data_IF_308373057959
#
_entry.id   IF_308373057959
#
_cell.length_a   1.000
_cell.length_b   1.000
_cell.length_c   1.000
_cell.angle_alpha   90.00
_cell.angle_beta   90.00
_cell.angle_gamma   90.00
#
_symmetry.space_group_name_H-M   'P 1'
#
loop_
_entity.id
_entity.type
_entity.pdbx_description
1 polymer ?
#
# COMPACT_ATOMS: atom_id res chain seq x y z
N UNK A 1 3.38 15.59 11.41
CA UNK A 1 2.14 15.74 10.77
C UNK A 1 2.42 17.20 9.91
N UNK A 2 1.75 17.18 8.92
CA UNK A 2 1.88 18.61 7.60
C UNK A 2 0.47 18.84 7.60
N UNK A 3 0.38 19.85 7.60
CA UNK A 3 -1.23 20.59 7.26
C UNK A 3 -0.55 21.59 5.83
N UNK A 4 -1.22 21.21 4.44
CA UNK A 4 -1.11 21.84 3.35
C UNK A 4 -2.48 22.32 3.27
N UNK A 5 -2.56 23.66 2.08
CA UNK A 5 -3.60 24.35 1.59
C UNK A 5 -4.09 23.85 0.09
N UNK A 6 -5.04 23.09 0.31
CA UNK A 6 -5.41 22.35 -0.59
C UNK A 6 -5.70 22.70 -1.94
N UNK A 7 -5.53 24.25 -1.98
CA UNK A 7 -5.43 24.84 -3.76
C UNK A 7 -3.96 24.54 -4.32
N UNK A 8 -3.19 25.35 -3.57
CA UNK A 8 -1.53 25.34 -3.47
C UNK A 8 -0.21 24.67 -3.32
N UNK A 9 -0.91 23.83 -2.21
CA UNK A 9 0.07 22.58 -1.41
C UNK A 9 1.18 23.78 -0.17
N UNK A 10 0.47 25.09 -0.20
CA UNK A 10 1.39 25.77 0.75
C UNK A 10 1.36 25.17 1.98
N UNK A 11 2.38 25.32 2.94
CA UNK A 11 2.18 24.47 4.49
C UNK A 11 2.05 25.90 5.16
N UNK A 12 0.87 25.06 6.01
CA UNK A 12 -0.14 25.83 7.11
C UNK A 12 0.75 25.57 8.60
N UNK A 13 1.00 24.67 8.55
CA UNK A 13 0.98 23.75 10.01
C UNK A 13 2.46 22.79 9.83
N UNK A 14 3.37 22.58 10.56
CA UNK A 14 4.17 22.05 10.93
C UNK A 14 3.96 21.36 12.73
N UNK A 15 3.52 20.04 12.38
CA UNK A 15 3.23 19.30 14.17
C UNK A 15 4.86 18.55 13.93
N UNK A 16 5.58 18.89 14.84
CA UNK A 16 6.51 17.98 15.68
C UNK A 16 6.21 16.99 16.17
N UNK A 17 6.81 15.89 16.87
CA UNK A 17 6.67 14.57 17.60
C UNK A 17 7.95 14.66 18.07
N UNK A 18 7.99 14.72 19.44
CA UNK A 18 9.60 14.45 20.28
C UNK A 18 9.21 12.81 20.22
N UNK A 19 10.54 11.97 19.72
CA UNK A 19 10.43 10.80 19.78
C UNK A 19 12.06 10.20 20.38
N UNK A 20 11.96 10.17 21.62
CA UNK A 20 13.62 9.43 22.83
C UNK A 20 13.50 8.02 21.53
N UNK A 21 14.75 7.79 22.12
CA UNK A 21 15.34 6.61 21.29
C UNK A 21 14.80 5.33 21.44
N UNK A 22 14.07 4.98 22.66
CA UNK A 22 13.42 3.72 23.37
C UNK A 22 12.17 4.44 22.94
N UNK A 23 11.13 5.12 22.99
CA UNK A 23 10.15 5.16 22.30
C UNK A 23 9.70 4.32 21.22
N UNK A 24 8.63 3.42 21.36
CA UNK A 24 7.76 3.25 20.07
C UNK A 24 6.96 3.49 19.78
N UNK A 25 7.07 4.06 17.89
CA UNK A 25 6.01 5.12 17.22
C UNK A 25 4.83 4.48 16.57
N UNK A 26 3.86 4.48 16.88
CA UNK A 26 2.29 4.33 16.14
C UNK A 26 2.96 4.93 14.65
N UNK A 27 3.53 4.39 13.56
CA UNK A 27 3.51 5.30 12.18
C UNK A 27 2.97 4.60 11.04
N UNK A 28 2.04 5.75 10.34
CA UNK A 28 1.53 5.25 8.97
C UNK A 28 2.80 4.88 7.68
N UNK A 29 2.97 3.86 7.06
CA UNK A 29 4.00 3.88 6.12
C UNK A 29 3.01 3.39 5.43
N UNK A 30 3.62 4.36 3.76
CA UNK A 30 2.70 4.10 2.31
C UNK A 30 3.33 2.98 2.04
N UNK A 31 2.48 2.52 1.31
CA UNK A 31 2.46 1.38 0.39
C UNK A 31 2.87 2.03 -1.11
N UNK A 32 4.02 1.02 -1.50
CA UNK A 32 4.23 1.23 -2.81
C UNK A 32 4.13 -0.42 -3.78
N UNK A 33 3.64 -0.01 -5.00
CA UNK A 33 3.26 -1.11 -5.67
C UNK A 33 4.17 -1.13 -7.12
N UNK A 34 4.89 -2.77 -6.73
CA UNK A 34 5.89 -3.26 -7.47
C UNK A 34 5.14 -4.16 -8.34
N UNK A 35 6.01 -4.36 -9.33
CA UNK A 35 5.73 -5.34 -11.10
C UNK A 35 4.18 -5.35 -11.30
N UNK A 36 3.97 -4.11 -11.56
CA UNK A 36 2.39 -3.96 -12.09
C UNK A 36 2.76 -4.58 -13.98
N UNK A 37 3.66 -4.23 -14.59
CA UNK A 37 3.66 -4.66 -15.92
C UNK A 37 4.22 -5.96 -15.98
N UNK A 38 4.82 -7.48 -15.14
CA UNK A 38 4.75 -8.41 -14.85
C UNK A 38 3.70 -9.01 -14.30
N UNK A 39 2.77 -8.79 -13.75
CA UNK A 39 1.98 -9.04 -12.77
C UNK A 39 0.84 -10.00 -14.13
N UNK A 40 0.58 -10.93 -13.86
CA UNK A 40 -0.62 -12.24 -14.50
C UNK A 40 -1.53 -11.51 -14.87
N UNK A 41 -2.14 -11.42 -13.59
CA UNK A 41 -3.79 -10.81 -13.70
C UNK A 41 -3.90 -9.47 -14.35
N UNK A 42 -2.99 -8.16 -14.36
CA UNK A 42 -2.91 -7.36 -14.86
C UNK A 42 -2.85 -7.54 -16.15
N UNK A 43 -2.51 -8.47 -16.84
CA UNK A 43 -1.84 -8.64 -18.37
C UNK A 43 -2.93 -8.88 -19.04
N UNK A 44 -4.05 -9.72 -18.28
CA UNK A 44 -5.10 -9.97 -18.52
C UNK A 44 -6.29 -9.24 -18.67
N UNK A 45 -6.41 -7.85 -18.96
CA UNK A 45 -6.77 -6.98 -18.27
C UNK A 45 -7.76 -6.50 -18.10
N UNK A 46 -7.48 -7.13 -16.42
CA UNK A 46 -8.09 -6.98 -15.01
C UNK A 46 -7.15 -5.74 -14.97
N UNK A 47 -7.99 -4.88 -13.51
CA UNK A 47 -7.45 -3.72 -12.72
C UNK A 47 -7.01 -3.99 -11.48
N UNK A 48 -5.79 -3.43 -10.80
CA UNK A 48 -5.00 -2.92 -9.42
C UNK A 48 -6.46 -2.23 -8.48
N UNK A 49 -7.10 -2.99 -7.90
CA UNK A 49 -8.04 -2.19 -6.90
C UNK A 49 -7.23 -2.03 -5.25
N UNK A 50 -6.73 -0.91 -5.60
CA UNK A 50 -6.02 -0.43 -3.71
C UNK A 50 -6.75 -0.22 -3.10
N UNK A 51 -6.97 -0.94 -1.97
CA UNK A 51 -7.76 -0.93 -1.24
C UNK A 51 -7.47 -0.03 0.38
N UNK A 52 -5.95 -0.03 0.80
CA UNK A 52 -5.34 0.65 1.36
C UNK A 52 -3.88 1.32 1.00
N UNK A 53 -3.72 2.91 1.22
CA UNK A 53 -2.50 3.48 0.96
C UNK A 53 -1.56 3.49 1.64
N UNK A 54 -1.74 3.05 2.87
CA UNK A 54 -1.00 3.20 4.64
C UNK A 54 -1.16 2.33 4.95
N UNK A 55 -0.27 1.64 5.81
CA UNK A 55 -0.32 0.08 6.22
C UNK A 55 0.23 1.01 7.99
N UNK A 56 -0.12 0.46 9.04
CA UNK A 56 -0.02 1.06 10.35
C UNK A 56 0.75 0.27 11.42
N UNK A 57 2.15 0.69 11.57
CA UNK A 57 2.65 -0.20 12.24
C UNK A 57 3.69 0.81 13.67
N UNK A 58 4.00 -0.37 14.69
CA UNK A 58 4.79 -0.27 15.73
C UNK A 58 5.95 -0.49 15.95
N UNK A 59 6.72 0.47 15.78
CA UNK A 59 8.02 0.04 15.82
C UNK A 59 9.08 1.78 16.48
N UNK A 60 10.62 1.42 16.74
CA UNK A 60 11.12 2.14 17.23
C UNK A 60 11.66 3.55 16.34
N UNK A 61 12.11 4.72 16.46
CA UNK A 61 12.40 5.82 15.63
C UNK A 61 13.10 5.69 14.91
N UNK A 62 14.25 5.08 14.93
CA UNK A 62 15.41 4.41 13.97
C UNK A 62 15.34 3.30 13.00
N UNK A 63 14.47 2.52 13.14
CA UNK A 63 13.94 1.67 11.99
C UNK A 63 12.22 2.01 11.07
N UNK A 64 11.75 3.28 11.03
CA UNK A 64 10.70 4.00 10.30
C UNK A 64 11.01 3.33 8.97
N UNK A 65 10.39 2.78 8.41
CA UNK A 65 10.83 2.69 6.55
C UNK A 65 10.07 4.01 5.79
N UNK A 66 10.16 4.64 4.82
CA UNK A 66 10.13 5.03 4.35
C UNK A 66 8.64 4.95 3.48
N UNK A 67 8.74 3.83 3.04
CA UNK A 67 7.85 2.73 1.97
C UNK A 67 7.50 1.31 2.50
N UNK A 68 6.83 0.60 1.81
CA UNK A 68 6.64 -0.95 1.99
C UNK A 68 6.05 -1.11 0.60
N UNK A 69 7.43 -1.96 -0.05
CA UNK A 69 6.84 -2.66 -1.09
C UNK A 69 5.62 -3.40 -1.36
N UNK A 70 4.97 -3.53 -1.92
CA UNK A 70 4.10 -4.32 -2.58
C UNK A 70 3.86 -5.41 -4.00
N UNK A 71 4.39 -6.23 -4.03
CA UNK A 71 4.75 -7.47 -4.80
C UNK A 71 3.76 -7.99 -5.90
N UNK A 72 3.05 -7.32 -7.14
CA UNK A 72 2.28 -7.67 -7.47
C UNK A 72 2.23 -8.78 -8.76
N UNK A 73 3.78 -9.62 -8.57
CA UNK A 73 4.52 -9.74 -9.89
C UNK A 73 3.68 -11.09 -9.97
N UNK A 74 3.23 -12.12 -8.74
CA UNK A 74 2.62 -13.03 -8.79
C UNK A 74 1.40 -13.40 -8.62
N UNK A 75 0.05 -12.21 -8.61
CA UNK A 75 -1.00 -12.18 -8.05
C UNK A 75 -1.63 -12.12 -9.90
N UNK A 76 -2.51 -13.34 -9.76
CA UNK A 76 -3.43 -13.50 -10.54
C UNK A 76 -5.37 -12.91 -10.53
N UNK A 77 -6.20 -13.03 -11.78
CA UNK A 77 -7.09 -12.78 -11.42
C UNK A 77 -7.93 -12.91 -10.16
N UNK A 78 -8.20 -11.67 -9.30
CA UNK A 78 -9.40 -12.46 -8.22
C UNK A 78 -8.51 -12.40 -6.98
N UNK A 79 -7.06 -13.07 -7.37
CA UNK A 79 -6.31 -13.13 -5.78
C UNK A 79 -6.18 -11.33 -5.04
N UNK A 80 -5.89 -11.52 -3.13
CA UNK A 80 -5.90 -10.63 -3.10
C UNK A 80 -4.29 -10.50 -2.69
N UNK A 81 -3.74 -9.43 -1.85
CA UNK A 81 -2.51 -9.28 -0.73
C UNK A 81 -3.46 -8.94 0.51
N UNK A 82 -3.20 -9.70 1.63
CA UNK A 82 -3.50 -8.95 2.97
C UNK A 82 -1.83 -8.07 3.39
N UNK A 83 -2.54 -7.46 4.75
CA UNK A 83 -1.11 -7.10 5.56
C UNK A 83 -0.62 -7.68 6.26
N UNK A 84 -0.60 -9.12 5.95
CA UNK A 84 0.45 -10.22 6.41
C UNK A 84 1.70 -10.39 5.78
N UNK A 85 0.95 -10.48 4.52
CA UNK A 85 2.21 -10.95 3.30
C UNK A 85 3.31 -10.02 2.75
N UNK A 86 2.80 -8.58 3.50
CA UNK A 86 3.79 -7.60 3.33
C UNK A 86 5.43 -8.36 3.86
N UNK A 87 6.54 -7.56 2.61
CA UNK A 87 7.88 -8.22 2.85
C UNK A 87 8.60 -6.76 4.14
N UNK A 88 8.24 -6.96 5.15
CA UNK A 88 8.76 -6.27 6.09
C UNK A 88 9.76 -6.21 6.53
N UNK A 89 10.79 -5.72 7.66
CA UNK A 89 11.60 -5.75 9.19
C UNK A 89 11.24 -6.78 10.14
N UNK A 90 11.88 -7.30 10.84
CA UNK A 90 11.09 -8.15 12.11
C UNK A 90 10.60 -7.63 12.80
N UNK A 91 11.29 -6.38 13.44
CA UNK A 91 11.19 -5.21 13.88
C UNK A 91 9.70 -4.52 14.24
N UNK A 92 9.30 -4.47 12.51
CA UNK A 92 8.35 -3.69 12.61
C UNK A 92 6.74 -4.72 12.82
N UNK A 93 6.11 -4.19 14.22
CA UNK A 93 4.94 -4.57 14.36
C UNK A 93 3.80 -4.11 14.00
N UNK A 94 2.44 -4.71 12.89
CA UNK A 94 1.22 -4.18 12.69
C UNK A 94 0.26 -4.44 14.26
N UNK A 95 -0.12 -3.05 13.84
CA UNK A 95 -1.17 -2.87 15.05
C UNK A 95 -2.66 -3.59 14.25
N UNK A 96 -3.17 -3.97 13.50
CA UNK A 96 -4.33 -4.03 13.24
C UNK A 96 -3.87 -5.79 12.34
N UNK A 97 -5.68 -6.21 12.10
CA UNK A 97 -5.49 -7.60 11.94
C UNK A 97 -4.28 -7.87 10.84
N UNK A 98 -3.68 -8.80 10.20
CA UNK A 98 -2.86 -9.17 9.61
C UNK A 98 -3.73 -10.00 8.36
N UNK A 99 -4.93 -9.97 8.65
CA UNK A 99 -6.16 -10.51 7.25
C UNK A 99 -6.73 -9.40 6.31
N UNK A 100 -6.34 -8.52 7.17
CA UNK A 100 -6.90 -6.85 6.55
C UNK A 100 -6.35 -6.99 4.89
N UNK A 101 -6.97 -7.00 3.52
CA UNK A 101 -6.37 -6.78 2.53
C UNK A 101 -6.53 -5.23 2.09
N UNK A 102 -4.73 -5.35 1.14
CA UNK A 102 -4.69 -4.60 1.38
C UNK A 102 -4.55 -3.93 0.02
N UNK A 103 -4.36 -4.75 -1.13
CA UNK A 103 -4.62 -4.83 -2.51
C UNK A 103 -5.83 -6.15 -3.74
N UNK A 104 -6.26 -5.63 -4.56
CA UNK A 104 -6.80 -6.88 -5.34
C UNK A 104 -6.85 -7.07 -6.38
N UNK A 105 -6.80 -7.42 -7.18
CA UNK A 105 -6.83 -7.94 -8.61
C UNK A 105 -8.52 -8.13 -9.20
N UNK A 106 -9.02 -7.05 -9.47
CA UNK A 106 -10.07 -7.37 -9.95
C UNK A 106 -10.50 -6.77 -11.25
N UNK A 107 -11.51 -7.42 -11.69
CA UNK A 107 -12.42 -7.67 -13.21
C UNK A 107 -12.10 -7.96 -13.98
N UNK A 108 -12.50 -8.26 -15.52
CA UNK A 108 -11.70 -8.52 -16.86
C UNK A 108 -12.62 -7.44 -17.10
N UNK A 109 -12.08 -5.99 -17.86
CA UNK A 109 -12.90 -5.29 -19.45
C UNK A 109 -13.18 -6.30 -20.40
N UNK A 110 -14.41 -6.92 -20.60
CA UNK A 110 -15.06 -7.02 -21.46
C UNK A 110 -14.48 -7.33 -22.56
N UNK A 111 -14.09 -8.03 -23.53
CA UNK A 111 -13.58 -8.01 -25.23
C UNK A 111 -15.32 -7.19 -25.81
N UNK A 112 -14.70 -5.93 -26.11
CA UNK A 112 -16.12 -5.94 -27.26
C UNK A 112 -16.03 -6.84 -28.26
N UNK A 113 -16.80 -7.52 -28.60
CA UNK A 113 -16.70 -8.23 -29.77
C UNK A 113 -17.25 -7.67 -30.83
N UNK A 114 -15.74 -7.28 -31.51
CA UNK A 114 -16.86 -6.58 -33.11
C UNK A 114 -17.97 -7.45 -33.80
N UNK A 115 -18.69 -7.67 -33.84
CA UNK A 115 -19.87 -7.63 -34.42
C UNK A 115 -19.58 -7.54 -36.06
N UNK A 116 -19.14 -8.82 -37.26
CA UNK A 116 -19.27 -8.40 -38.27
C UNK A 116 -20.46 -9.47 -38.73
N UNK A 117 -21.28 -8.85 -39.20
CA UNK A 117 -22.55 -8.81 -40.00
C UNK A 117 -22.60 -8.14 -40.66
#
# INVERSE_FOLDING_TARGET
>A
MLHLHPGTDAILNVTFLRAPSNALLKVEVPLVSRGEDVCPGLRKCSYLNTIKRTVRYLCSADVVPPYTDVDLSVLDVGQKLVKGDLKVHPSLRLLESKDEPVCKIMGSRAKQQKKSN
#
